data_IF_415762811431
#
_entry.id   IF_415762811431
#
_cell.length_a   1.000
_cell.length_b   1.000
_cell.length_c   1.000
_cell.angle_alpha   90.00
_cell.angle_beta   90.00
_cell.angle_gamma   90.00
#
_symmetry.space_group_name_H-M   'P 1'
#
loop_
_entity.id
_entity.type
_entity.pdbx_description
1 polymer ?
#
# COMPACT_ATOMS: atom_id res chain seq x y z
N UNK A 1 -66.10 -34.91 14.63
CA UNK A 1 -66.29 -33.87 15.27
C UNK A 1 -65.09 -33.74 16.43
N UNK A 2 -64.87 -32.29 16.52
CA UNK A 2 -63.88 -32.12 17.86
C UNK A 2 -63.46 -32.53 19.24
N UNK A 3 -63.25 -32.89 20.13
CA UNK A 3 -62.02 -32.02 20.73
C UNK A 3 -61.02 -32.75 22.06
N UNK A 4 -59.80 -32.33 22.10
CA UNK A 4 -58.99 -33.00 23.48
C UNK A 4 -59.33 -32.34 24.44
N UNK A 5 -58.84 -32.88 25.59
CA UNK A 5 -57.17 -32.93 26.51
C UNK A 5 -56.97 -33.36 28.40
N UNK A 6 -56.02 -33.67 28.12
CA UNK A 6 -55.02 -33.31 29.07
C UNK A 6 -55.45 -33.74 30.58
N UNK A 7 -54.32 -34.92 31.36
CA UNK A 7 -53.56 -34.12 32.15
C UNK A 7 -53.41 -35.45 33.11
N UNK A 8 -52.01 -36.27 33.57
CA UNK A 8 -51.48 -35.09 35.18
C UNK A 8 -50.43 -36.44 34.92
N UNK A 9 -49.58 -35.60 36.14
CA UNK A 9 -47.97 -35.79 36.36
C UNK A 9 -47.78 -36.89 37.17
N UNK A 10 -46.04 -37.14 37.14
CA UNK A 10 -45.16 -37.41 38.01
C UNK A 10 -43.79 -37.53 37.65
N UNK A 11 -42.93 -36.48 38.25
CA UNK A 11 -41.93 -36.67 39.37
C UNK A 11 -40.58 -37.27 38.86
N UNK A 12 -39.74 -36.11 38.85
CA UNK A 12 -38.14 -35.65 39.21
C UNK A 12 -36.93 -36.64 39.07
N UNK A 13 -35.61 -36.38 39.32
CA UNK A 13 -35.21 -35.15 38.63
C UNK A 13 -33.42 -35.77 38.64
N UNK A 14 -32.87 -34.64 38.25
CA UNK A 14 -31.42 -34.41 38.97
C UNK A 14 -30.12 -34.72 37.09
N UNK A 15 -29.32 -34.17 36.95
CA UNK A 15 -27.84 -34.39 37.09
C UNK A 15 -27.16 -33.07 36.15
N UNK A 16 -26.90 -31.73 36.05
CA UNK A 16 -25.89 -31.60 35.79
C UNK A 16 -24.42 -31.99 36.28
N UNK A 17 -23.70 -31.92 36.30
CA UNK A 17 -22.63 -31.72 35.47
C UNK A 17 -21.27 -32.34 34.54
N UNK A 18 -21.00 -31.50 33.69
CA UNK A 18 -19.49 -31.53 33.04
C UNK A 18 -19.72 -31.37 31.31
N UNK A 19 -19.34 -30.04 31.72
CA UNK A 19 -19.01 -28.99 30.09
C UNK A 19 -17.95 -28.27 30.15
N UNK A 20 -16.56 -28.83 30.70
CA UNK A 20 -15.16 -28.05 30.41
C UNK A 20 -14.62 -29.25 29.80
N UNK A 21 -14.41 -29.81 29.27
CA UNK A 21 -13.72 -31.23 28.28
C UNK A 21 -14.09 -31.02 26.89
N UNK A 22 -15.61 -30.59 26.56
CA UNK A 22 -16.04 -30.57 25.23
C UNK A 22 -15.65 -29.21 24.14
N UNK A 23 -15.75 -27.97 24.80
CA UNK A 23 -15.20 -27.23 24.12
C UNK A 23 -13.97 -27.08 23.19
N UNK A 24 -12.66 -27.64 23.96
CA UNK A 24 -11.66 -27.42 22.62
C UNK A 24 -11.54 -28.69 21.71
N UNK A 25 -12.39 -29.91 22.35
CA UNK A 25 -12.92 -30.88 20.83
C UNK A 25 -13.36 -30.14 19.59
N UNK A 26 -14.47 -29.39 20.21
CA UNK A 26 -15.49 -28.30 19.04
C UNK A 26 -14.88 -27.28 18.87
N UNK A 27 -13.90 -26.48 18.65
CA UNK A 27 -12.90 -25.30 18.39
C UNK A 27 -12.18 -26.19 17.44
N UNK A 28 -11.14 -27.21 17.91
CA UNK A 28 -10.33 -28.20 17.02
C UNK A 28 -11.47 -28.89 16.25
N UNK A 29 -12.27 -28.76 16.30
CA UNK A 29 -13.14 -29.76 14.67
C UNK A 29 -13.74 -28.71 14.27
N UNK A 30 -13.74 -27.20 14.62
CA UNK A 30 -14.12 -26.42 13.90
C UNK A 30 -13.23 -26.04 13.06
N UNK A 31 -12.42 -25.96 13.24
CA UNK A 31 -10.59 -25.81 12.79
C UNK A 31 -10.75 -26.22 11.36
N UNK A 32 -10.43 -27.56 11.82
CA UNK A 32 -10.20 -28.84 10.91
C UNK A 32 -11.39 -28.65 9.58
N UNK A 33 -12.75 -28.62 9.94
CA UNK A 33 -14.05 -28.37 9.38
C UNK A 33 -14.08 -27.02 8.39
N UNK A 34 -13.14 -26.27 8.68
CA UNK A 34 -13.12 -24.92 7.99
C UNK A 34 -12.83 -24.84 6.83
N UNK A 35 -13.84 -24.69 6.22
CA UNK A 35 -13.23 -23.96 4.70
C UNK A 35 -12.34 -23.67 4.06
N UNK A 36 -11.21 -23.68 2.77
CA UNK A 36 -9.77 -22.83 2.83
C UNK A 36 -10.76 -21.42 2.44
N UNK A 37 -11.60 -20.99 2.49
CA UNK A 37 -11.70 -19.52 1.98
C UNK A 37 -12.04 -18.55 3.28
N UNK A 38 -12.73 -19.46 4.33
CA UNK A 38 -12.70 -18.41 5.37
C UNK A 38 -11.34 -18.71 6.85
N UNK A 39 -10.39 -19.71 6.10
CA UNK A 39 -9.02 -20.33 7.07
C UNK A 39 -8.06 -18.79 6.51
N UNK A 40 -8.38 -18.34 4.79
CA UNK A 40 -7.35 -17.85 4.55
C UNK A 40 -7.66 -16.16 4.97
N UNK A 41 -9.00 -16.20 5.00
CA UNK A 41 -9.78 -14.88 5.27
C UNK A 41 -9.54 -14.53 7.14
N UNK A 42 -9.10 -15.77 8.27
CA UNK A 42 -9.07 -15.66 9.51
C UNK A 42 -7.36 -15.12 9.53
N UNK A 43 -6.79 -15.98 8.55
CA UNK A 43 -5.14 -15.76 8.29
C UNK A 43 -5.22 -13.84 8.48
N UNK A 44 -5.49 -13.30 7.07
CA UNK A 44 -5.17 -11.76 6.77
C UNK A 44 -6.25 -11.37 8.20
N UNK A 45 -7.37 -11.52 8.91
CA UNK A 45 -7.78 -10.71 9.74
C UNK A 45 -6.31 -10.67 10.50
N UNK A 46 -5.97 -11.68 11.11
CA UNK A 46 -5.15 -11.99 11.93
C UNK A 46 -4.22 -10.94 11.72
N UNK A 47 -3.26 -10.75 10.22
CA UNK A 47 -2.20 -10.27 9.69
C UNK A 47 -2.57 -8.32 9.82
N UNK A 48 -3.88 -8.35 9.65
CA UNK A 48 -4.38 -6.82 9.58
C UNK A 48 -4.09 -6.33 11.18
N UNK A 49 -4.70 -7.55 11.98
CA UNK A 49 -4.80 -6.54 13.31
C UNK A 49 -3.70 -6.80 13.96
N UNK A 50 -2.75 -7.61 13.86
CA UNK A 50 -1.02 -7.56 14.13
C UNK A 50 -0.40 -6.12 13.37
N UNK A 51 -0.79 -5.88 11.90
CA UNK A 51 -0.10 -4.45 11.68
C UNK A 51 -0.65 -3.13 12.29
N UNK A 52 -2.12 -3.63 12.92
CA UNK A 52 -2.67 -2.16 13.41
C UNK A 52 -2.08 -1.74 14.93
N UNK A 53 -1.81 -3.32 15.67
CA UNK A 53 -1.04 -3.09 16.66
C UNK A 53 0.41 -2.12 16.47
N UNK A 54 1.02 -2.44 15.48
CA UNK A 54 2.05 -1.53 15.49
C UNK A 54 1.85 -0.58 15.01
N UNK A 55 1.55 -0.68 14.31
CA UNK A 55 1.03 1.26 13.66
C UNK A 55 0.31 1.70 14.79
N UNK A 56 -0.52 1.25 15.84
CA UNK A 56 -0.71 2.36 16.99
C UNK A 56 0.15 1.95 18.19
N UNK A 57 1.12 1.44 18.12
CA UNK A 57 2.29 1.28 19.07
C UNK A 57 3.11 2.51 19.06
N UNK A 58 3.13 3.36 20.40
CA UNK A 58 3.96 4.40 21.12
C UNK A 58 5.44 4.02 20.51
N UNK A 59 5.84 2.74 20.53
CA UNK A 59 7.26 2.86 20.54
C UNK A 59 7.83 2.61 19.11
N UNK A 60 6.79 2.21 18.23
CA UNK A 60 7.20 2.23 16.87
C UNK A 60 7.14 4.25 16.36
N UNK A 61 6.23 4.51 16.91
CA UNK A 61 6.14 5.94 16.71
C UNK A 61 7.10 7.10 16.99
N UNK A 62 7.32 6.49 18.38
CA UNK A 62 9.17 7.33 18.75
C UNK A 62 10.26 7.12 18.05
N UNK A 63 10.04 5.37 17.31
CA UNK A 63 11.43 5.20 16.27
C UNK A 63 11.23 5.99 15.06
N UNK A 64 10.22 5.87 14.79
CA UNK A 64 9.74 6.62 13.02
C UNK A 64 10.21 8.30 13.30
N UNK A 65 9.62 9.13 14.63
CA UNK A 65 10.06 10.30 14.64
C UNK A 65 11.67 10.37 14.87
N UNK A 66 12.43 9.35 15.77
CA UNK A 66 13.51 9.48 15.71
C UNK A 66 14.43 9.60 14.26
N UNK A 67 14.02 8.40 13.23
CA UNK A 67 14.53 8.61 12.06
C UNK A 67 14.02 9.44 10.85
N UNK A 68 12.88 10.28 10.99
CA UNK A 68 12.17 11.44 10.34
C UNK A 68 13.61 12.79 10.68
N UNK A 69 13.94 13.06 11.79
CA UNK A 69 14.23 13.84 12.42
C UNK A 69 15.70 13.74 12.18
N UNK A 70 16.47 12.35 12.42
CA UNK A 70 18.06 12.43 11.67
C UNK A 70 18.26 12.70 10.29
N UNK A 71 17.13 12.25 9.36
CA UNK A 71 16.86 12.39 8.13
C UNK A 71 16.76 14.16 7.71
N UNK A 72 15.77 14.79 8.45
CA UNK A 72 16.08 16.37 8.36
C UNK A 72 17.03 17.10 8.32
N UNK A 73 17.79 16.54 10.00
CA UNK A 73 19.26 17.34 10.12
C UNK A 73 20.14 16.89 9.51
N UNK A 74 20.23 15.69 9.05
CA UNK A 74 21.35 15.18 8.28
C UNK A 74 21.14 15.16 6.91
N UNK A 75 19.82 15.39 6.25
CA UNK A 75 19.52 15.32 4.88
C UNK A 75 19.13 13.81 4.31
N UNK A 76 18.68 12.87 3.28
CA UNK A 76 18.27 11.89 2.99
C UNK A 76 20.10 11.31 3.12
N UNK A 77 20.02 10.32 3.99
CA UNK A 77 20.76 9.37 3.56
C UNK A 77 21.06 9.00 2.62
N UNK A 78 22.10 8.48 1.27
CA UNK A 78 22.28 7.82 0.14
C UNK A 78 21.88 6.42 0.32
N UNK A 79 22.23 5.82 2.03
CA UNK A 79 22.07 4.36 1.65
C UNK A 79 20.22 4.20 1.71
N UNK A 80 19.93 5.07 2.41
CA UNK A 80 18.14 5.18 3.05
C UNK A 80 17.21 5.45 1.35
N UNK A 81 17.88 6.13 0.84
CA UNK A 81 17.54 6.64 -0.78
C UNK A 81 17.49 5.17 -1.71
N UNK A 82 18.78 4.72 -1.52
CA UNK A 82 18.72 3.72 -2.29
C UNK A 82 18.26 1.99 -1.93
N UNK A 83 17.78 2.12 -0.32
CA UNK A 83 16.86 0.98 -0.03
C UNK A 83 15.27 1.29 -0.69
N UNK A 84 15.17 2.64 -0.31
CA UNK A 84 13.56 3.02 -0.96
C UNK A 84 13.45 2.59 -2.27
N UNK A 85 14.72 2.88 -3.11
CA UNK A 85 14.06 2.51 -4.54
C UNK A 85 14.26 1.04 -4.60
N UNK A 86 15.11 0.83 -3.99
CA UNK A 86 14.99 -1.55 -4.02
C UNK A 86 13.86 -1.85 -3.83
N UNK A 87 13.04 -1.15 -2.66
CA UNK A 87 11.46 -1.42 -2.29
C UNK A 87 11.17 -1.10 -3.45
N UNK A 88 10.80 -0.16 -3.67
CA UNK A 88 9.91 0.20 -5.31
C UNK A 88 9.92 -0.58 -6.35
N UNK A 89 11.00 -1.03 -6.40
CA UNK A 89 11.33 -2.06 -7.85
C UNK A 89 10.91 -3.26 -7.17
N UNK A 90 10.91 -3.79 -5.82
CA UNK A 90 10.58 -5.20 -5.76
C UNK A 90 8.74 -5.42 -5.59
N UNK A 91 8.36 -3.81 -5.27
CA UNK A 91 6.87 -4.35 -5.11
C UNK A 91 6.22 -3.41 -6.13
N UNK A 92 7.00 -3.09 -7.35
CA UNK A 92 6.01 -2.72 -8.39
C UNK A 92 7.05 -2.97 -9.60
N UNK A 93 7.05 -4.13 -10.24
CA UNK A 93 8.05 -4.74 -11.09
C UNK A 93 7.72 -4.06 -12.30
N UNK A 94 6.91 -3.41 -12.96
CA UNK A 94 6.19 -2.48 -13.95
C UNK A 94 6.44 -1.39 -14.33
N UNK A 95 6.80 -0.60 -12.70
CA UNK A 95 6.82 0.82 -13.14
C UNK A 95 7.98 1.32 -13.49
N UNK A 96 8.58 1.39 -14.60
CA UNK A 96 9.65 2.07 -15.48
C UNK A 96 9.83 3.34 -14.42
N UNK A 97 11.15 3.60 -14.23
CA UNK A 97 12.03 4.42 -13.14
C UNK A 97 11.15 5.81 -13.39
N UNK A 98 10.72 6.01 -14.69
CA UNK A 98 10.13 7.47 -15.07
C UNK A 98 8.62 7.20 -14.84
N UNK A 99 8.13 6.37 -14.59
CA UNK A 99 6.48 6.14 -14.15
C UNK A 99 6.16 6.44 -12.41
N UNK A 100 7.05 6.12 -11.91
CA UNK A 100 6.82 6.27 -10.26
C UNK A 100 6.86 7.30 -9.54
N UNK A 101 7.17 8.27 -10.30
CA UNK A 101 7.25 10.05 -9.64
C UNK A 101 6.02 10.18 -10.34
N UNK A 102 5.12 9.22 -12.08
CA UNK A 102 4.20 9.87 -12.16
C UNK A 102 2.45 9.00 -11.50
N UNK A 103 3.05 7.99 -11.20
CA UNK A 103 2.11 7.36 -10.52
C UNK A 103 1.83 7.62 -8.75
N UNK A 104 2.80 8.16 -8.23
CA UNK A 104 2.03 9.10 -7.07
C UNK A 104 1.35 10.46 -7.20
N UNK A 105 1.43 10.96 -8.39
CA UNK A 105 0.42 11.86 -8.83
C UNK A 105 -0.42 11.79 -9.24
N UNK A 106 -1.44 10.55 -9.22
CA UNK A 106 -2.92 10.89 -9.86
C UNK A 106 -4.01 10.66 -8.22
N UNK A 107 -2.96 11.28 -7.28
CA UNK A 107 -3.89 11.19 -6.16
C UNK A 107 -3.71 12.96 -5.85
N UNK A 108 -4.08 13.85 -6.14
CA UNK A 108 -4.57 15.24 -6.47
C UNK A 108 -3.61 16.16 -5.94
N UNK A 109 -2.08 15.85 -6.13
CA UNK A 109 -0.98 17.00 -5.73
C UNK A 109 -0.28 16.78 -7.52
N UNK A 110 -0.02 18.04 -8.21
CA UNK A 110 0.82 18.49 -9.18
C UNK A 110 2.07 18.17 -9.00
N UNK A 111 2.51 17.27 -9.31
CA UNK A 111 4.11 16.52 -8.93
C UNK A 111 4.88 17.78 -10.23
N UNK A 112 5.53 18.67 -9.77
CA UNK A 112 6.38 19.63 -10.81
C UNK A 112 7.31 18.68 -10.84
N UNK A 113 7.02 17.86 -12.65
CA UNK A 113 8.71 17.03 -12.54
C UNK A 113 9.48 17.41 -13.42
N UNK A 114 10.32 18.41 -13.29
CA UNK A 114 11.66 18.36 -13.34
C UNK A 114 12.05 18.74 -14.86
N UNK A 115 11.95 19.48 -15.57
CA UNK A 115 11.99 19.14 -17.26
C UNK A 115 13.51 19.29 -17.35
N UNK A 116 14.07 18.02 -16.88
CA UNK A 116 15.65 18.23 -17.24
C UNK A 116 15.45 16.37 -17.83
N UNK A 117 15.49 17.03 -19.48
CA UNK A 117 15.89 15.95 -20.76
C UNK A 117 17.34 15.23 -20.60
N UNK A 118 18.07 16.04 -20.16
CA UNK A 118 19.67 15.58 -19.86
C UNK A 118 20.56 15.25 -18.69
N UNK A 119 20.62 14.06 -18.33
CA UNK A 119 21.22 13.53 -17.45
C UNK A 119 22.16 12.75 -17.35
N UNK A 120 23.31 12.55 -16.82
CA UNK A 120 24.68 11.84 -16.34
C UNK A 120 25.45 12.53 -17.29
N UNK A 121 26.05 11.69 -18.38
CA UNK A 121 27.29 12.01 -19.28
C UNK A 121 27.41 12.74 -20.21
N UNK A 122 25.55 12.87 -20.91
CA UNK A 122 25.23 13.57 -21.73
C UNK A 122 25.26 14.97 -21.67
N UNK A 123 25.61 15.74 -19.71
CA UNK A 123 24.95 16.92 -19.45
C UNK A 123 26.58 17.64 -19.33
N UNK A 124 27.45 16.49 -19.77
CA UNK A 124 29.01 16.96 -19.78
C UNK A 124 29.70 17.18 -21.64
N UNK A 125 28.56 16.86 -22.61
CA UNK A 125 28.80 17.16 -23.89
C UNK A 125 27.80 18.20 -24.37
N UNK A 126 27.58 18.96 -23.59
CA UNK A 126 26.38 20.44 -23.78
C UNK A 126 26.64 21.46 -23.39
N UNK A 127 26.99 22.32 -24.25
CA UNK A 127 27.16 24.02 -23.50
C UNK A 127 26.30 24.40 -22.56
N UNK A 128 26.58 25.34 -21.46
CA UNK A 128 25.32 25.71 -20.79
C UNK A 128 24.31 26.23 -21.67
N UNK A 129 24.43 26.99 -22.45
CA UNK A 129 23.52 27.39 -23.29
C UNK A 129 22.55 26.88 -24.41
N UNK A 130 22.99 25.86 -24.53
CA UNK A 130 22.13 25.09 -25.14
C UNK A 130 21.66 23.61 -24.26
N UNK A 131 21.88 23.38 -23.11
CA UNK A 131 21.29 22.46 -22.11
C UNK A 131 19.96 24.09 -21.73
N UNK A 132 20.16 24.54 -21.65
CA UNK A 132 19.20 25.60 -20.86
C UNK A 132 17.82 25.96 -22.48
N UNK A 133 18.38 26.18 -23.73
CA UNK A 133 17.49 25.74 -24.68
C UNK A 133 17.05 24.70 -24.86
N UNK A 134 17.59 23.87 -24.52
CA UNK A 134 16.53 22.10 -24.44
C UNK A 134 15.95 22.02 -23.90
N UNK A 135 16.12 22.49 -21.98
CA UNK A 135 15.17 22.24 -21.38
C UNK A 135 14.19 22.88 -21.29
N UNK A 136 13.91 24.18 -22.07
CA UNK A 136 13.27 25.49 -22.32
C UNK A 136 12.20 24.63 -23.22
N UNK A 137 12.50 24.27 -24.53
CA UNK A 137 11.97 23.15 -25.92
C UNK A 137 11.42 22.33 -25.13
N UNK A 138 11.98 21.15 -24.47
CA UNK A 138 11.17 20.21 -23.68
C UNK A 138 10.16 20.49 -22.56
N UNK A 139 10.43 21.69 -22.05
CA UNK A 139 9.01 22.08 -21.11
C UNK A 139 8.05 23.12 -22.41
N UNK A 140 8.35 23.19 -23.35
CA UNK A 140 6.70 23.24 -24.27
C UNK A 140 6.52 22.37 -24.48
N UNK A 141 6.92 21.43 -25.04
CA UNK A 141 6.32 20.02 -25.60
C UNK A 141 5.29 19.90 -24.52
N UNK A 142 5.76 19.72 -23.11
CA UNK A 142 5.15 19.60 -21.81
C UNK A 142 3.62 20.19 -21.82
N UNK A 143 4.06 21.69 -21.99
CA UNK A 143 2.84 22.73 -21.99
C UNK A 143 1.67 21.78 -23.15
N UNK A 144 1.73 21.90 -24.29
CA UNK A 144 1.53 21.43 -25.59
C UNK A 144 0.69 20.29 -25.48
N UNK A 145 1.32 19.43 -24.85
CA UNK A 145 0.29 18.17 -24.80
C UNK A 145 -0.60 18.45 -23.46
N UNK A 146 0.05 19.13 -22.34
CA UNK A 146 -1.13 19.44 -21.10
C UNK A 146 -2.33 20.08 -21.58
N UNK A 147 -2.29 20.99 -22.65
CA UNK A 147 -3.31 21.87 -23.37
C UNK A 147 -3.97 20.67 -24.32
N UNK A 148 -3.77 20.09 -24.62
CA UNK A 148 -4.40 19.10 -26.07
C UNK A 148 -4.42 19.69 -27.27
N UNK A 149 -3.02 21.10 -27.57
CA UNK A 149 -2.68 21.70 -28.79
C UNK A 149 -1.88 20.54 -29.59
N UNK A 150 -1.74 19.11 -28.75
CA UNK A 150 -1.02 18.39 -29.72
C UNK A 150 -1.46 17.73 -30.89
N UNK A 151 -0.53 17.52 -32.16
CA UNK A 151 -1.01 16.72 -33.21
C UNK A 151 -0.45 15.68 -33.59
N UNK A 152 -0.02 14.94 -31.82
CA UNK A 152 1.00 13.62 -32.07
C UNK A 152 2.21 13.73 -32.42
N UNK A 153 2.40 13.19 -33.66
CA UNK A 153 3.75 13.54 -34.31
C UNK A 153 4.05 14.25 -34.98
N UNK A 154 3.20 14.81 -35.91
CA UNK A 154 3.48 16.14 -36.69
C UNK A 154 3.68 17.42 -35.58
N UNK A 155 3.89 17.13 -34.74
CA UNK A 155 4.27 18.65 -33.75
C UNK A 155 5.76 18.85 -34.26
N UNK A 156 6.34 20.11 -34.68
CA UNK A 156 7.61 20.04 -34.61
C UNK A 156 7.56 21.45 -34.53
N UNK A 157 8.97 21.96 -33.59
CA UNK A 157 8.86 23.12 -32.28
C UNK A 157 10.64 23.00 -32.74
N UNK A 158 11.43 24.43 -33.17
CA UNK A 158 12.33 24.81 -33.29
C UNK A 158 13.12 25.35 -32.61
#
# INVERSE_FOLDING_TARGET
>A
MRTATNGTHSESPVKNPTHTQADNDDEYRRELERPADVKEDMRQMGQRQRVTMILNSREFRDELEAIITDALKHGPHPASLIALQQISELLLPHTSRWTTVSSLSRTGGSVIVPINDIRGIDSTNYSKSERLLRCKLASLYRLIDLFGWSQGIYNHIT
#
